data_IF_851081298912
#
_entry.id   IF_851081298912
#
_cell.length_a   1.000
_cell.length_b   1.000
_cell.length_c   1.000
_cell.angle_alpha   90.00
_cell.angle_beta   90.00
_cell.angle_gamma   90.00
#
_symmetry.space_group_name_H-M   'P 1'
#
loop_
_entity.id
_entity.type
_entity.pdbx_description
1 polymer ?
#
# COMPACT_ATOMS: atom_id res chain seq x y z
N UNK A 1 -53.28 -9.51 71.09
CA UNK A 1 -52.99 -10.17 69.22
C UNK A 1 -52.58 -8.87 68.81
N UNK A 2 -52.77 -7.12 69.21
CA UNK A 2 -52.57 -6.07 68.19
C UNK A 2 -51.11 -6.06 68.51
N UNK A 3 -50.54 -6.16 69.79
CA UNK A 3 -48.94 -6.20 69.80
C UNK A 3 -48.24 -7.32 68.80
N UNK A 4 -48.79 -8.54 68.86
CA UNK A 4 -47.99 -9.93 67.97
C UNK A 4 -47.90 -9.38 66.64
N UNK A 5 -48.96 -8.43 66.21
CA UNK A 5 -49.22 -8.16 64.49
C UNK A 5 -48.42 -6.84 64.01
N UNK A 6 -48.20 -5.84 65.65
CA UNK A 6 -47.32 -4.82 65.06
C UNK A 6 -45.66 -5.26 65.03
N UNK A 7 -45.60 -6.65 66.28
CA UNK A 7 -43.31 -6.87 65.92
C UNK A 7 -44.11 -7.33 64.39
N UNK A 8 -44.64 -8.23 64.24
CA UNK A 8 -44.49 -8.43 62.68
C UNK A 8 -44.54 -7.84 61.98
N UNK A 9 -45.32 -6.69 61.63
CA UNK A 9 -45.16 -5.81 60.78
C UNK A 9 -43.70 -5.07 60.99
N UNK A 10 -43.27 -4.99 62.00
CA UNK A 10 -41.68 -4.30 62.36
C UNK A 10 -41.02 -5.04 61.63
N UNK A 11 -41.07 -6.47 61.73
CA UNK A 11 -39.83 -7.52 61.32
C UNK A 11 -40.01 -7.39 59.93
N UNK A 12 -41.29 -7.34 59.05
CA UNK A 12 -41.20 -6.97 57.83
C UNK A 12 -40.75 -6.08 57.02
N UNK A 13 -40.98 -4.67 57.81
CA UNK A 13 -40.54 -3.32 57.15
C UNK A 13 -39.20 -3.24 57.67
N UNK A 14 -38.44 -3.78 58.67
CA UNK A 14 -37.15 -3.71 58.76
C UNK A 14 -36.10 -4.78 58.07
N UNK A 15 -36.75 -5.51 56.82
CA UNK A 15 -36.39 -6.96 55.80
C UNK A 15 -36.75 -6.25 54.39
N UNK A 16 -37.49 -4.93 54.48
CA UNK A 16 -37.56 -4.00 52.82
C UNK A 16 -36.16 -3.69 53.31
N UNK A 17 -36.01 -3.35 51.49
CA UNK A 17 -34.42 -2.77 50.92
C UNK A 17 -35.05 -1.36 51.60
N UNK A 18 -33.93 -0.26 52.61
CA UNK A 18 -34.35 0.58 52.39
C UNK A 18 -34.37 1.78 51.46
N UNK A 19 -35.16 2.61 51.38
CA UNK A 19 -35.60 3.70 50.11
C UNK A 19 -33.83 3.99 49.91
N UNK A 20 -33.30 4.18 50.64
CA UNK A 20 -32.12 4.47 50.33
C UNK A 20 -30.72 3.59 49.51
N UNK A 21 -31.31 2.58 49.41
CA UNK A 21 -30.52 1.00 48.76
C UNK A 21 -31.06 1.30 47.38
N UNK A 22 -32.54 1.37 47.18
CA UNK A 22 -33.54 1.44 46.01
C UNK A 22 -33.00 2.73 45.25
N UNK A 23 -32.85 3.85 45.84
CA UNK A 23 -31.98 4.96 44.97
C UNK A 23 -30.91 4.72 45.16
N UNK A 24 -29.78 4.38 45.47
CA UNK A 24 -28.36 4.16 44.87
C UNK A 24 -28.55 2.77 43.71
N UNK A 25 -29.08 1.73 43.61
CA UNK A 25 -29.15 0.71 42.75
C UNK A 25 -30.24 1.49 41.60
N UNK A 26 -30.66 2.51 41.65
CA UNK A 26 -31.45 3.25 40.48
C UNK A 26 -30.08 4.22 39.75
N UNK A 27 -29.50 4.80 40.61
CA UNK A 27 -28.26 5.53 40.67
C UNK A 27 -27.17 4.61 39.51
N UNK A 28 -26.51 3.21 40.05
CA UNK A 28 -25.41 2.72 39.47
C UNK A 28 -26.46 1.88 38.04
N UNK A 29 -27.89 1.62 38.17
CA UNK A 29 -28.66 1.58 36.69
C UNK A 29 -28.21 2.48 35.53
N UNK A 30 -28.32 3.43 36.19
CA UNK A 30 -28.27 4.79 35.24
C UNK A 30 -26.87 4.54 34.86
N UNK A 31 -25.42 4.80 35.66
CA UNK A 31 -24.43 4.87 35.00
C UNK A 31 -23.95 3.68 34.28
N UNK A 32 -24.29 2.88 34.52
CA UNK A 32 -24.02 1.60 33.93
C UNK A 32 -24.73 1.59 32.38
N UNK A 33 -25.36 2.28 32.13
CA UNK A 33 -26.16 2.30 31.09
C UNK A 33 -25.52 3.31 29.66
N UNK A 34 -24.94 4.46 30.36
CA UNK A 34 -24.12 5.50 30.16
C UNK A 34 -22.91 5.24 29.84
N UNK A 35 -22.13 4.05 30.61
CA UNK A 35 -20.91 3.88 30.36
C UNK A 35 -21.13 2.93 29.30
N UNK A 36 -22.18 1.71 29.17
CA UNK A 36 -22.49 0.91 28.02
C UNK A 36 -22.25 1.60 26.98
N UNK A 37 -23.12 2.77 26.95
CA UNK A 37 -23.17 3.91 25.63
C UNK A 37 -21.40 4.49 25.40
N UNK A 38 -21.23 4.47 26.30
CA UNK A 38 -19.63 5.01 26.00
C UNK A 38 -18.59 4.11 25.50
N UNK A 39 -18.76 2.88 25.89
CA UNK A 39 -18.29 2.04 25.34
C UNK A 39 -18.44 1.53 23.97
N UNK A 40 -19.91 1.24 23.35
CA UNK A 40 -20.48 1.42 22.22
C UNK A 40 -19.98 2.63 21.03
N UNK A 41 -19.73 3.76 21.72
CA UNK A 41 -18.89 4.75 20.85
C UNK A 41 -17.62 4.94 20.72
N UNK A 42 -16.73 4.18 21.57
CA UNK A 42 -15.49 3.74 21.78
C UNK A 42 -15.36 2.84 20.51
N UNK A 43 -16.21 1.82 20.70
CA UNK A 43 -15.92 0.47 20.15
C UNK A 43 -16.26 1.06 18.68
N UNK A 44 -17.14 1.85 18.40
CA UNK A 44 -17.33 2.77 16.46
C UNK A 44 -16.14 3.25 16.23
N UNK A 45 -15.46 4.56 17.11
CA UNK A 45 -14.29 5.22 16.62
C UNK A 45 -13.52 3.91 16.48
N UNK A 46 -12.84 3.35 17.73
CA UNK A 46 -11.85 2.41 17.47
C UNK A 46 -11.93 1.13 15.75
N UNK A 47 -13.25 0.94 15.44
CA UNK A 47 -13.27 0.48 14.42
C UNK A 47 -12.80 1.00 12.81
N UNK A 48 -13.47 2.19 12.94
CA UNK A 48 -13.36 3.40 12.27
C UNK A 48 -11.32 3.91 11.82
N UNK A 49 -11.08 3.48 13.07
CA UNK A 49 -9.61 3.63 12.73
C UNK A 49 -8.60 2.83 12.24
N UNK A 50 -9.23 1.25 12.68
CA UNK A 50 -8.56 0.10 11.99
C UNK A 50 -8.96 0.17 10.90
N UNK A 51 -10.13 0.72 9.98
CA UNK A 51 -10.65 0.99 9.13
C UNK A 51 -9.77 1.58 7.86
N UNK A 52 -9.37 3.15 8.70
CA UNK A 52 -8.66 3.88 8.26
C UNK A 52 -6.83 3.26 8.04
N UNK A 53 -6.71 2.59 9.32
CA UNK A 53 -5.15 1.92 8.79
C UNK A 53 -5.51 1.39 7.92
N UNK A 54 -6.02 0.42 7.48
CA UNK A 54 -5.91 -0.77 6.50
C UNK A 54 -6.33 0.11 5.39
N UNK A 55 -6.55 1.38 5.21
CA UNK A 55 -6.85 1.98 3.59
C UNK A 55 -5.91 2.33 3.19
N UNK A 56 -4.75 3.14 4.64
CA UNK A 56 -3.51 3.79 4.62
C UNK A 56 -2.60 2.79 4.09
N UNK A 57 -2.90 1.29 4.72
CA UNK A 57 -1.39 0.22 4.19
C UNK A 57 -2.28 -0.14 2.88
N UNK A 58 -3.21 0.07 2.20
CA UNK A 58 -3.47 -0.06 0.74
C UNK A 58 -2.79 0.79 0.22
N UNK A 59 -3.17 1.89 0.31
CA UNK A 59 -2.31 3.01 -0.78
C UNK A 59 -1.37 3.05 -0.68
N UNK A 60 -0.62 2.57 0.69
CA UNK A 60 1.04 2.84 0.21
C UNK A 60 1.16 1.73 -0.52
N UNK A 61 1.09 0.39 -0.19
CA UNK A 61 1.51 -0.78 -1.34
C UNK A 61 0.96 -0.32 -3.07
N UNK A 62 -0.53 -0.02 -2.62
CA UNK A 62 -0.95 0.81 -4.02
C UNK A 62 0.22 1.84 -5.02
N UNK A 63 0.44 3.05 -4.60
CA UNK A 63 1.03 3.69 -5.00
C UNK A 63 2.80 2.97 -4.67
N UNK A 64 3.24 2.37 -4.11
CA UNK A 64 4.52 1.22 -4.30
C UNK A 64 4.81 0.58 -5.30
N UNK A 65 3.72 -0.06 -5.34
CA UNK A 65 3.31 -0.50 -6.69
C UNK A 65 3.68 0.56 -8.32
N UNK A 66 2.67 1.33 -8.48
CA UNK A 66 2.87 2.19 -9.34
C UNK A 66 3.84 2.58 -9.30
N UNK A 67 4.85 3.37 -8.91
CA UNK A 67 5.78 4.01 -8.69
C UNK A 67 7.12 2.94 -9.28
N UNK A 68 7.17 1.37 -8.90
CA UNK A 68 7.83 0.59 -9.59
C UNK A 68 7.44 0.29 -11.14
N UNK A 69 6.32 0.23 -11.27
CA UNK A 69 5.62 0.27 -12.69
C UNK A 69 6.01 1.05 -13.56
N UNK A 70 6.04 2.65 -12.97
CA UNK A 70 6.16 3.65 -13.60
C UNK A 70 7.65 3.67 -14.18
N UNK A 71 8.35 3.03 -13.05
CA UNK A 71 9.75 3.35 -13.42
C UNK A 71 10.40 1.71 -14.37
N UNK A 72 10.03 0.95 -14.17
CA UNK A 72 10.16 -0.05 -15.39
C UNK A 72 9.53 0.61 -17.09
N UNK A 73 8.56 1.11 -16.78
CA UNK A 73 8.06 1.75 -18.33
C UNK A 73 9.28 2.73 -18.58
N UNK A 74 9.72 3.48 -17.49
CA UNK A 74 10.58 4.72 -17.69
C UNK A 74 11.99 3.53 -18.68
N UNK A 75 12.51 3.18 -17.86
CA UNK A 75 13.46 2.05 -18.24
C UNK A 75 13.47 1.12 -19.57
N UNK A 76 12.39 0.73 -19.65
CA UNK A 76 11.97 0.18 -21.05
C UNK A 76 11.88 0.79 -22.06
N UNK A 77 11.69 2.00 -21.65
CA UNK A 77 11.08 3.37 -23.03
C UNK A 77 12.74 3.53 -23.12
N UNK A 78 13.45 3.91 -22.30
CA UNK A 78 14.83 4.47 -22.96
C UNK A 78 15.98 3.66 -23.29
N UNK A 79 15.29 2.31 -23.27
CA UNK A 79 15.91 0.97 -23.69
C UNK A 79 15.70 0.97 -25.64
N UNK A 80 14.62 1.12 -25.49
CA UNK A 80 13.36 1.94 -27.05
C UNK A 80 14.58 2.84 -27.55
N UNK A 81 14.48 3.99 -26.92
CA UNK A 81 14.51 4.79 -27.86
C UNK A 81 16.39 4.87 -28.02
N UNK A 82 17.04 4.40 -27.03
CA UNK A 82 18.50 3.97 -27.30
C UNK A 82 18.79 3.12 -28.64
N UNK A 83 18.02 2.11 -28.35
CA UNK A 83 17.87 0.95 -30.03
C UNK A 83 17.45 1.60 -31.19
N UNK A 84 16.52 2.60 -30.46
CA UNK A 84 16.10 3.44 -31.96
C UNK A 84 17.19 4.29 -32.49
N UNK A 85 17.27 4.88 -31.82
CA UNK A 85 18.88 5.89 -32.17
C UNK A 85 19.81 5.42 -32.82
N UNK A 86 20.41 3.96 -32.31
CA UNK A 86 21.08 3.56 -33.14
C UNK A 86 21.37 2.38 -34.13
N UNK A 87 19.83 2.19 -34.12
CA UNK A 87 19.20 1.61 -35.88
C UNK A 87 19.31 2.71 -36.86
N UNK A 88 18.68 4.04 -36.25
CA UNK A 88 18.54 4.60 -37.15
C UNK A 88 20.27 5.55 -38.00
N UNK A 89 21.20 5.44 -36.31
CA UNK A 89 22.64 5.57 -37.28
C UNK A 89 23.57 5.00 -38.03
N UNK A 90 22.49 3.60 -37.61
CA UNK A 90 23.50 2.47 -38.73
C UNK A 90 22.98 2.63 -39.99
N UNK A 91 21.32 2.64 -39.97
CA UNK A 91 21.04 2.69 -41.23
C UNK A 91 21.16 3.81 -41.88
N UNK A 92 21.21 5.34 -41.74
CA UNK A 92 22.39 5.75 -41.85
C UNK A 92 23.87 6.00 -42.29
N UNK A 93 24.04 4.94 -41.61
CA UNK A 93 25.96 4.64 -42.07
C UNK A 93 25.60 4.15 -43.52
N UNK A 94 24.38 3.05 -43.46
CA UNK A 94 24.74 1.86 -44.48
C UNK A 94 24.34 2.91 -45.83
N UNK A 95 23.45 3.53 -45.80
CA UNK A 95 23.16 4.38 -46.79
C UNK A 95 24.11 4.87 -47.50
N UNK A 96 25.31 5.03 -46.61
CA UNK A 96 26.54 6.13 -46.83
C UNK A 96 27.45 4.87 -47.03
N UNK A 97 27.44 3.90 -46.79
CA UNK A 97 28.33 2.70 -47.33
C UNK A 97 28.02 1.69 -48.41
N UNK A 98 27.02 2.14 -48.70
CA UNK A 98 26.98 1.37 -50.30
C UNK A 98 27.31 1.57 -51.85
N UNK A 99 28.01 2.49 -51.34
CA UNK A 99 29.63 3.57 -52.11
C UNK A 99 30.30 2.35 -51.76
N UNK A 100 30.84 1.18 -52.49
CA UNK A 100 32.25 0.58 -51.96
C UNK A 100 33.20 0.97 -52.88
N UNK A 101 34.23 1.37 -52.95
CA UNK A 101 34.73 1.96 -54.41
C UNK A 101 35.79 0.23 -54.41
N UNK A 102 35.53 -0.40 -55.82
CA UNK A 102 35.97 -1.42 -55.89
C UNK A 102 37.51 -1.60 -56.48
N UNK A 103 37.83 -0.95 -55.25
CA UNK A 103 39.48 -0.37 -55.49
C UNK A 103 40.37 -0.69 -54.32
N UNK A 104 42.02 -0.77 -54.68
CA UNK A 104 42.64 -1.71 -53.79
C UNK A 104 42.58 0.34 -52.44
N UNK A 105 42.68 0.01 -51.21
CA UNK A 105 42.17 0.90 -49.81
C UNK A 105 44.13 1.12 -49.93
N UNK A 106 44.62 2.27 -50.04
CA UNK A 106 45.71 2.16 -49.56
C UNK A 106 45.61 3.62 -48.44
N UNK A 107 45.56 3.05 -47.22
CA UNK A 107 45.89 4.00 -46.14
C UNK A 107 47.16 4.87 -45.93
N UNK A 108 47.50 6.13 -45.99
CA UNK A 108 49.09 6.31 -46.32
C UNK A 108 50.30 6.31 -45.98
N UNK A 109 51.06 5.92 -46.53
CA UNK A 109 52.22 4.88 -46.19
C UNK A 109 52.79 4.27 -47.92
N UNK A 110 51.42 3.61 -48.87
CA UNK A 110 51.64 3.27 -50.45
C UNK A 110 51.79 1.56 -49.99
N UNK A 111 51.19 1.24 -49.06
CA UNK A 111 50.90 -0.77 -48.88
C UNK A 111 49.37 -0.50 -49.29
N UNK A 112 48.93 -1.14 -50.31
CA UNK A 112 47.21 -1.85 -49.86
C UNK A 112 46.75 -2.63 -48.79
N UNK A 113 45.98 -2.50 -48.50
CA UNK A 113 44.75 -3.28 -47.70
C UNK A 113 44.03 -4.26 -48.44
N UNK A 114 44.53 -4.70 -49.26
CA UNK A 114 43.93 -6.30 -49.77
C UNK A 114 44.09 -7.03 -48.89
N UNK A 115 43.35 -7.81 -48.00
CA UNK A 115 42.89 -9.05 -47.47
C UNK A 115 43.54 -10.20 -48.70
N UNK A 116 44.76 -11.40 -48.00
CA UNK A 116 45.05 -12.17 -48.57
C UNK A 116 44.01 -13.43 -48.71
N UNK A 117 43.60 -13.71 -50.04
CA UNK A 117 43.09 -14.81 -50.44
C UNK A 117 43.63 -16.19 -49.85
N UNK A 118 43.17 -17.13 -48.97
CA UNK A 118 43.59 -18.50 -49.10
C UNK A 118 44.34 -19.36 -49.82
N UNK A 119 45.35 -19.44 -49.17
CA UNK A 119 46.59 -20.79 -50.16
C UNK A 119 45.56 -21.95 -49.56
N UNK A 120 45.04 -22.49 -50.48
CA UNK A 120 45.17 -24.10 -50.63
C UNK A 120 45.79 -24.73 -51.32
N UNK A 121 46.63 -24.97 -50.73
CA UNK A 121 47.18 -26.57 -51.19
C UNK A 121 48.93 -27.04 -50.17
#
# INVERSE_FOLDING_TARGET
EKEKLYVELKHILARQPGPEAAEQLQIYRHTLREKTKQLKVLSSELNMYESQSQEYKYEIEKLTSDLLNLKKKYLAQKRKEYIQKNKDRISMDDTFSMAKPTGPRFTGGGFPLSKSSKMKS
#
